data_IF_281833327660
#
_entry.id   IF_281833327660
#
_cell.length_a   1.000
_cell.length_b   1.000
_cell.length_c   1.000
_cell.angle_alpha   90.00
_cell.angle_beta   90.00
_cell.angle_gamma   90.00
#
_symmetry.space_group_name_H-M   'P 1'
#
loop_
_entity.id
_entity.type
_entity.pdbx_description
1 polymer ?
#
# COMPACT_ATOMS: atom_id res chain seq x y z
N UNK A 1 -34.77 -34.70 -15.33
CA UNK A 1 -35.55 -35.82 -15.56
C UNK A 1 -35.07 -36.74 -16.98
N UNK A 2 -35.21 -35.91 -18.25
CA UNK A 2 -35.27 -36.78 -19.30
C UNK A 2 -33.30 -37.36 -19.40
N UNK A 3 -33.03 -36.56 -19.06
CA UNK A 3 -31.04 -36.56 -18.55
C UNK A 3 -31.04 -38.24 -17.31
N UNK A 4 -32.17 -38.60 -17.07
CA UNK A 4 -31.95 -39.08 -16.30
C UNK A 4 -32.97 -40.78 -15.99
N UNK A 5 -33.10 -40.57 -17.34
CA UNK A 5 -33.95 -41.95 -18.20
C UNK A 5 -35.42 -41.75 -17.66
N UNK A 6 -35.76 -41.07 -17.03
CA UNK A 6 -37.02 -40.89 -16.64
C UNK A 6 -38.14 -40.38 -17.51
N UNK A 7 -38.81 -40.78 -18.05
CA UNK A 7 -40.20 -40.65 -19.18
C UNK A 7 -40.94 -39.88 -18.59
N UNK A 8 -41.01 -39.11 -17.92
CA UNK A 8 -42.58 -38.28 -16.94
C UNK A 8 -42.48 -37.37 -18.44
N UNK A 9 -44.04 -37.58 -18.74
CA UNK A 9 -44.68 -36.68 -19.57
C UNK A 9 -45.02 -35.42 -19.12
N UNK A 10 -44.97 -34.90 -17.97
CA UNK A 10 -45.39 -33.61 -17.06
C UNK A 10 -44.54 -33.37 -16.57
N UNK A 11 -43.57 -32.12 -16.39
CA UNK A 11 -42.97 -31.61 -15.41
C UNK A 11 -43.93 -31.04 -15.18
N UNK A 12 -44.27 -30.61 -14.01
CA UNK A 12 -45.27 -29.94 -12.70
C UNK A 12 -44.07 -28.67 -12.10
N UNK A 13 -44.79 -27.74 -13.00
CA UNK A 13 -43.81 -26.51 -13.08
C UNK A 13 -44.80 -25.54 -11.59
N UNK A 14 -44.27 -25.46 -10.41
CA UNK A 14 -44.67 -24.56 -9.63
C UNK A 14 -45.24 -22.98 -10.17
N UNK A 15 -46.25 -22.78 -10.40
CA UNK A 15 -47.06 -21.46 -10.38
C UNK A 15 -46.79 -20.38 -9.03
N UNK A 16 -45.50 -19.44 -9.23
CA UNK A 16 -45.67 -18.50 -8.66
C UNK A 16 -46.50 -17.33 -9.20
N UNK A 17 -47.11 -16.31 -8.31
CA UNK A 17 -47.65 -15.07 -8.70
C UNK A 17 -46.77 -14.37 -9.53
N UNK A 18 -47.22 -13.87 -10.61
CA UNK A 18 -46.12 -12.77 -11.12
C UNK A 18 -46.18 -11.48 -10.46
N UNK A 19 -44.53 -11.23 -9.29
CA UNK A 19 -44.53 -10.48 -8.92
C UNK A 19 -44.18 -9.31 -9.90
N UNK A 20 -44.50 -7.81 -10.06
CA UNK A 20 -44.02 -7.01 -10.75
C UNK A 20 -42.34 -6.22 -9.65
N UNK A 21 -41.79 -7.02 -9.88
CA UNK A 21 -40.46 -6.20 -8.71
C UNK A 21 -39.94 -4.85 -9.39
N UNK A 22 -40.23 -4.31 -8.19
CA UNK A 22 -39.62 -2.55 -8.15
C UNK A 22 -38.26 -2.48 -8.64
N UNK A 23 -37.46 -1.59 -9.41
CA UNK A 23 -36.13 -1.68 -10.09
C UNK A 23 -35.64 -1.41 -8.78
N UNK A 24 -34.67 -2.18 -8.12
CA UNK A 24 -33.29 -1.74 -6.78
C UNK A 24 -32.85 -0.60 -7.29
N UNK A 25 -32.81 0.82 -6.13
CA UNK A 25 -32.41 2.00 -6.98
C UNK A 25 -30.80 1.89 -5.84
N UNK A 26 -30.03 2.19 -6.44
CA UNK A 26 -28.74 2.23 -5.63
C UNK A 26 -28.36 3.37 -4.74
N UNK A 27 -28.17 2.94 -3.72
CA UNK A 27 -28.11 4.08 -2.76
C UNK A 27 -26.26 4.20 -2.62
N UNK A 28 -25.27 5.04 -2.86
CA UNK A 28 -23.95 5.21 -3.06
C UNK A 28 -23.50 6.05 -1.63
N UNK A 29 -24.35 7.24 -1.80
CA UNK A 29 -24.03 8.12 -0.90
C UNK A 29 -25.19 8.02 0.58
N UNK A 30 -24.34 8.89 1.76
CA UNK A 30 -25.48 8.88 3.02
C UNK A 30 -26.59 10.24 2.65
N UNK A 31 -27.61 10.19 2.99
CA UNK A 31 -28.80 11.39 2.09
C UNK A 31 -28.22 12.37 2.76
N UNK A 32 -28.39 13.12 1.63
CA UNK A 32 -27.71 15.12 1.94
C UNK A 32 -28.20 15.63 3.11
N UNK A 33 -29.39 15.08 3.85
CA UNK A 33 -30.33 16.03 4.71
C UNK A 33 -29.40 15.44 6.37
N UNK A 34 -28.25 14.30 6.19
CA UNK A 34 -27.87 13.31 7.41
C UNK A 34 -26.94 14.76 7.82
N UNK A 35 -26.46 15.15 8.78
CA UNK A 35 -25.62 15.67 9.67
C UNK A 35 -24.38 15.93 9.28
N UNK A 36 -23.17 16.98 9.14
CA UNK A 36 -22.28 16.98 8.67
C UNK A 36 -21.01 16.18 9.34
N UNK A 37 -21.65 15.60 10.98
CA UNK A 37 -20.79 14.74 11.53
C UNK A 37 -20.88 13.03 10.93
N UNK A 38 -21.69 12.88 10.50
CA UNK A 38 -22.44 11.35 9.90
C UNK A 38 -22.22 11.42 8.48
N UNK A 39 -21.98 12.32 7.92
CA UNK A 39 -21.45 12.58 6.65
C UNK A 39 -19.93 12.26 6.44
N UNK A 40 -19.06 12.99 7.28
CA UNK A 40 -17.66 13.14 7.52
C UNK A 40 -17.36 11.96 7.97
N UNK A 41 -18.00 10.98 8.60
CA UNK A 41 -17.62 9.49 8.83
C UNK A 41 -18.25 8.26 7.83
N UNK A 42 -18.45 9.08 6.19
CA UNK A 42 -19.07 8.27 5.20
C UNK A 42 -17.68 7.21 4.67
N UNK A 43 -16.96 6.06 5.39
CA UNK A 43 -16.18 5.26 5.09
C UNK A 43 -16.20 4.47 3.90
N UNK A 44 -15.63 4.14 2.94
CA UNK A 44 -15.38 3.13 1.63
C UNK A 44 -14.75 2.23 1.89
N UNK A 45 -13.47 2.40 2.41
CA UNK A 45 -12.43 1.17 2.86
C UNK A 45 -11.82 1.43 4.17
N UNK A 46 -12.74 0.33 5.48
CA UNK A 46 -11.83 0.31 6.24
C UNK A 46 -10.36 -0.41 6.63
N UNK A 47 -9.96 -0.96 5.78
CA UNK A 47 -8.70 -1.19 5.98
C UNK A 47 -7.34 -0.11 5.95
N UNK A 48 -7.76 1.23 4.48
CA UNK A 48 -6.79 1.93 4.23
C UNK A 48 -7.46 3.12 4.56
N UNK A 49 -8.80 3.03 5.74
CA UNK A 49 -9.23 4.21 6.29
C UNK A 49 -9.50 5.20 5.20
N UNK A 50 -10.10 4.98 3.85
CA UNK A 50 -10.65 5.84 2.87
C UNK A 50 -12.07 6.10 2.57
N UNK A 51 -11.97 7.91 2.74
CA UNK A 51 -13.68 8.17 2.90
C UNK A 51 -14.31 8.47 1.74
N UNK A 52 -15.42 9.08 1.99
CA UNK A 52 -16.19 9.83 0.59
C UNK A 52 -15.33 11.19 0.14
N UNK A 53 -15.09 11.83 1.16
CA UNK A 53 -14.17 12.98 1.06
C UNK A 53 -13.23 13.37 0.39
N UNK A 54 -12.04 12.17 0.45
CA UNK A 54 -10.82 11.65 -0.13
C UNK A 54 -11.36 11.55 -1.64
N UNK A 55 -12.33 10.68 -2.09
CA UNK A 55 -12.47 10.83 -3.43
C UNK A 55 -12.66 11.63 -3.83
N UNK A 56 -13.54 12.44 -3.13
CA UNK A 56 -14.15 13.90 -3.62
C UNK A 56 -12.91 14.80 -3.53
N UNK A 57 -12.19 14.99 -2.88
CA UNK A 57 -11.00 15.48 -2.98
C UNK A 57 -9.76 14.91 -4.40
N UNK A 58 -10.18 13.99 -4.15
CA UNK A 58 -8.97 13.30 -5.69
C UNK A 58 -9.61 13.78 -6.93
N UNK A 59 -10.99 13.39 -6.98
CA UNK A 59 -11.76 14.53 -8.28
C UNK A 59 -11.34 16.01 -8.47
N UNK A 60 -11.53 16.80 -7.32
CA UNK A 60 -11.37 18.30 -6.97
C UNK A 60 -9.97 18.56 -8.02
N UNK A 61 -8.93 17.57 -7.54
CA UNK A 61 -7.46 17.91 -7.46
C UNK A 61 -6.91 17.19 -8.90
N UNK A 62 -8.22 17.13 -9.79
CA UNK A 62 -7.82 16.82 -11.16
C UNK A 62 -7.43 15.02 -11.26
N UNK A 63 -7.47 13.84 -10.68
CA UNK A 63 -7.34 12.62 -10.92
C UNK A 63 -8.86 11.89 -11.46
N UNK A 64 -9.02 12.05 -12.82
CA UNK A 64 -10.05 12.15 -13.16
C UNK A 64 -9.64 10.37 -13.69
N UNK A 65 -8.54 9.79 -13.79
CA UNK A 65 -8.49 8.32 -13.61
C UNK A 65 -8.79 7.80 -12.48
N UNK A 66 -9.57 6.50 -12.78
CA UNK A 66 -9.69 5.44 -11.59
C UNK A 66 -8.50 4.92 -10.61
N UNK A 67 -7.46 4.54 -11.71
CA UNK A 67 -6.28 4.54 -11.51
C UNK A 67 -5.55 5.42 -10.69
N UNK A 68 -5.77 6.32 -10.92
CA UNK A 68 -4.76 7.54 -10.09
C UNK A 68 -5.11 8.02 -9.17
N UNK A 69 -6.79 8.24 -8.86
CA UNK A 69 -7.41 8.30 -7.73
C UNK A 69 -6.97 7.12 -6.65
N UNK A 70 -7.29 6.05 -7.09
CA UNK A 70 -6.88 4.80 -6.54
C UNK A 70 -5.54 4.91 -5.73
N UNK A 71 -4.37 5.27 -6.44
CA UNK A 71 -2.88 5.53 -5.92
C UNK A 71 -3.17 6.38 -5.13
N UNK A 72 -3.86 7.72 -5.79
CA UNK A 72 -3.75 8.83 -4.49
C UNK A 72 -4.75 8.43 -3.57
N UNK A 73 -5.93 8.00 -3.01
CA UNK A 73 -6.62 7.60 -2.08
C UNK A 73 -6.19 6.56 -1.36
N UNK A 74 -5.37 5.53 -1.75
CA UNK A 74 -5.45 4.40 -1.49
C UNK A 74 -6.53 2.87 -1.45
N UNK A 75 -7.47 3.76 -2.46
CA UNK A 75 -8.75 3.05 -2.51
C UNK A 75 -8.67 1.70 -2.64
N UNK A 76 -8.99 0.63 -2.05
CA UNK A 76 -8.96 -0.75 -2.85
C UNK A 76 -7.59 -0.95 -2.96
N UNK A 77 -6.33 -0.47 -2.09
CA UNK A 77 -5.30 -1.48 -2.49
C UNK A 77 -5.00 -2.35 -1.37
N UNK A 78 -5.77 -2.79 -0.49
CA UNK A 78 -5.76 -3.49 1.18
C UNK A 78 -5.56 -4.58 0.33
N UNK A 79 -5.79 -5.83 1.12
CA UNK A 79 -5.80 -7.26 1.47
C UNK A 79 -6.79 -7.71 0.48
N UNK A 80 -7.84 -7.28 0.93
CA UNK A 80 -9.48 -7.58 -0.19
C UNK A 80 -9.22 -6.40 -1.40
N UNK A 81 -8.47 -6.27 -1.49
CA UNK A 81 -8.18 -5.69 -3.35
C UNK A 81 -9.76 -5.11 -3.66
N UNK A 82 -10.31 -4.25 -2.66
CA UNK A 82 -11.67 -3.51 -2.50
C UNK A 82 -12.38 -4.06 -3.50
N UNK A 83 -12.76 -5.11 -3.29
CA UNK A 83 -13.88 -6.49 -3.52
C UNK A 83 -14.94 -5.81 -2.33
N UNK A 84 -15.00 -5.10 -1.31
CA UNK A 84 -16.13 -4.11 -0.59
C UNK A 84 -16.12 -2.60 -0.93
N UNK A 85 -14.96 -1.92 -1.69
CA UNK A 85 -15.07 -0.69 -1.42
C UNK A 85 -15.12 0.03 -3.02
N UNK A 86 -14.35 -0.65 -4.08
CA UNK A 86 -14.56 -0.29 -5.30
C UNK A 86 -15.43 0.10 -5.48
N UNK A 87 -16.83 -0.23 -5.97
CA UNK A 87 -17.89 -0.38 -6.66
C UNK A 87 -18.48 1.07 -5.93
N UNK A 88 -18.42 1.07 -4.68
CA UNK A 88 -18.86 2.29 -4.27
C UNK A 88 -17.94 3.67 -4.13
N UNK A 89 -16.59 3.51 -3.96
CA UNK A 89 -15.93 4.58 -4.92
C UNK A 89 -15.83 5.11 -5.92
N UNK A 90 -16.16 4.00 -6.98
CA UNK A 90 -16.24 4.43 -8.55
C UNK A 90 -17.40 5.23 -8.47
N UNK A 91 -18.59 5.15 -7.57
CA UNK A 91 -20.48 5.64 -7.68
C UNK A 91 -20.14 7.47 -7.39
N UNK A 92 -19.49 6.99 -6.31
CA UNK A 92 -19.04 8.64 -5.91
C UNK A 92 -18.52 9.27 -6.67
N UNK A 93 -17.08 8.94 -7.56
CA UNK A 93 -15.97 9.61 -7.80
C UNK A 93 -16.86 9.70 -9.57
N UNK A 94 -17.40 8.78 -10.26
CA UNK A 94 -18.37 9.23 -11.17
C UNK A 94 -19.44 10.51 -10.82
N UNK A 95 -19.83 10.25 -9.53
CA UNK A 95 -21.06 11.28 -9.44
C UNK A 95 -20.02 12.74 -8.97
N UNK A 96 -19.22 12.75 -8.73
CA UNK A 96 -17.78 14.27 -8.39
C UNK A 96 -17.53 14.73 -9.40
N UNK A 97 -17.17 13.81 -10.54
CA UNK A 97 -16.85 14.12 -11.86
C UNK A 97 -17.98 14.67 -12.94
N UNK A 98 -19.49 14.44 -12.83
CA UNK A 98 -20.59 14.28 -13.35
C UNK A 98 -20.02 13.33 -14.35
N UNK A 99 -19.64 12.14 -14.35
CA UNK A 99 -19.67 11.19 -15.28
C UNK A 99 -20.59 9.77 -15.13
N UNK A 100 -20.97 9.09 -16.29
CA UNK A 100 -22.08 7.66 -15.87
C UNK A 100 -20.89 6.80 -15.55
N UNK A 101 -21.40 5.63 -14.17
CA UNK A 101 -20.94 4.93 -13.93
C UNK A 101 -19.70 3.78 -14.44
N UNK A 102 -20.38 3.59 -16.04
CA UNK A 102 -19.60 2.32 -16.57
C UNK A 102 -18.87 3.46 -17.24
N UNK A 103 -18.68 5.00 -17.96
CA UNK A 103 -17.73 5.28 -18.59
C UNK A 103 -17.09 5.67 -17.42
N UNK A 104 -16.65 5.46 -16.21
CA UNK A 104 -15.57 5.66 -15.30
C UNK A 104 -14.19 5.20 -15.32
N UNK A 105 -14.81 4.06 -15.96
CA UNK A 105 -14.07 2.50 -16.32
C UNK A 105 -14.02 1.68 -14.80
N UNK A 106 -13.08 1.03 -14.64
CA UNK A 106 -12.82 0.03 -13.20
C UNK A 106 -11.27 -0.26 -12.84
N UNK A 107 -11.41 0.10 -11.51
CA UNK A 107 -10.13 -0.70 -10.86
C UNK A 107 -9.63 -1.35 -11.36
N UNK A 108 -7.95 -1.74 -11.54
CA UNK A 108 -7.35 -3.07 -11.86
C UNK A 108 -7.11 -3.70 -10.63
N UNK A 109 -7.57 -5.14 -10.18
CA UNK A 109 -6.93 -5.99 -9.23
C UNK A 109 -5.31 -6.32 -9.47
N UNK A 110 -4.72 -6.61 -8.20
CA UNK A 110 -3.17 -7.46 -8.15
C UNK A 110 -3.18 -8.82 -7.59
N UNK A 111 -2.63 -9.70 -8.12
CA UNK A 111 -2.40 -10.46 -7.63
C UNK A 111 -1.71 -10.65 -6.02
N UNK A 112 -1.93 -11.42 -4.80
CA UNK A 112 -2.66 -12.15 -4.83
C UNK A 112 -4.43 -11.70 -4.73
N UNK A 113 -5.29 -11.95 -5.69
CA UNK A 113 -6.51 -11.65 -5.47
C UNK A 113 -7.22 -12.13 -4.64
N UNK A 114 -6.86 -13.16 -4.11
CA UNK A 114 -7.78 -13.72 -2.58
C UNK A 114 -6.33 -13.48 -1.75
N UNK A 115 -6.74 -12.83 -0.57
CA UNK A 115 -5.39 -13.32 0.77
C UNK A 115 -4.90 -14.28 0.89
N UNK A 116 -3.49 -14.54 0.94
CA UNK A 116 -2.78 -15.55 0.89
C UNK A 116 -1.81 -14.97 2.35
N UNK A 117 -1.58 -15.52 3.27
CA UNK A 117 -0.99 -15.70 4.50
C UNK A 117 0.68 -16.20 3.72
N UNK A 118 1.57 -15.11 4.37
CA UNK A 118 2.74 -15.12 3.84
C UNK A 118 3.54 -17.15 4.67
N UNK A 119 2.67 -16.86 5.68
CA UNK A 119 2.88 -18.55 6.02
C UNK A 119 2.51 -19.33 4.86
N UNK A 120 1.87 -19.48 4.24
CA UNK A 120 1.06 -20.39 2.89
C UNK A 120 2.11 -20.26 1.99
N UNK A 121 3.09 -19.00 1.91
CA UNK A 121 3.86 -18.98 0.72
C UNK A 121 5.17 -19.46 1.23
N UNK A 122 5.78 -19.22 2.77
CA UNK A 122 6.81 -19.61 3.35
C UNK A 122 7.11 -21.36 3.14
N UNK A 123 5.87 -21.84 2.90
CA UNK A 123 5.83 -23.37 3.23
C UNK A 123 6.45 -24.19 4.34
N UNK A 124 7.80 -24.66 4.33
CA UNK A 124 8.81 -25.09 5.23
C UNK A 124 9.85 -24.48 5.57
N UNK A 125 9.84 -23.26 4.51
CA UNK A 125 10.93 -22.52 4.96
C UNK A 125 10.25 -21.54 6.23
N UNK A 126 11.09 -21.66 7.53
CA UNK A 126 10.39 -20.84 8.71
C UNK A 126 12.08 -20.24 9.09
N UNK A 127 12.14 -19.52 10.03
CA UNK A 127 13.00 -18.02 10.78
C UNK A 127 14.27 -17.70 9.70
N UNK A 128 15.39 -17.65 9.60
CA UNK A 128 16.20 -17.46 8.76
C UNK A 128 15.93 -18.15 7.07
N UNK A 129 15.38 -19.34 7.31
CA UNK A 129 15.33 -19.77 6.03
C UNK A 129 13.76 -19.21 4.93
N UNK A 130 13.57 -18.38 5.68
CA UNK A 130 12.05 -18.01 5.48
C UNK A 130 12.35 -16.42 5.21
N UNK A 131 13.13 -15.56 6.06
CA UNK A 131 13.73 -14.66 6.15
C UNK A 131 15.20 -13.88 6.41
N UNK A 132 15.86 -14.51 5.49
CA UNK A 132 17.49 -14.32 5.80
C UNK A 132 17.80 -13.15 5.93
N UNK A 133 18.63 -12.84 6.98
CA UNK A 133 19.81 -11.50 7.07
C UNK A 133 20.97 -11.42 5.74
N UNK A 134 20.40 -10.60 5.19
CA UNK A 134 21.74 -10.52 3.81
C UNK A 134 22.49 -9.47 5.15
N UNK A 135 23.51 -9.81 4.43
CA UNK A 135 25.08 -8.78 5.41
C UNK A 135 25.65 -8.23 3.95
N UNK A 136 26.40 -7.25 4.36
CA UNK A 136 27.17 -6.11 3.30
C UNK A 136 28.76 -7.15 3.69
N UNK A 137 29.14 -6.62 2.37
CA UNK A 137 30.87 -7.20 2.54
C UNK A 137 31.71 -6.55 4.07
N UNK A 138 31.05 -5.37 4.77
CA UNK A 138 31.48 -4.80 5.71
C UNK A 138 31.29 -5.09 6.60
N UNK A 139 30.30 -5.44 6.93
CA UNK A 139 29.31 -6.45 8.29
C UNK A 139 30.42 -6.46 9.11
N UNK A 140 31.54 -7.72 9.06
CA UNK A 140 32.05 -7.89 10.36
C UNK A 140 32.82 -7.36 10.64
N UNK A 141 33.56 -6.28 9.81
CA UNK A 141 34.23 -4.87 10.39
C UNK A 141 33.47 -3.74 10.84
N UNK A 142 32.42 -3.45 10.12
CA UNK A 142 31.19 -2.81 11.09
C UNK A 142 30.73 -3.08 12.73
N UNK A 143 30.27 -4.83 12.66
CA UNK A 143 30.22 -5.34 14.07
C UNK A 143 31.21 -5.09 14.81
N UNK A 144 32.31 -5.45 14.52
CA UNK A 144 33.63 -5.32 15.25
C UNK A 144 33.91 -3.73 16.04
N UNK A 145 33.09 -3.06 15.58
CA UNK A 145 33.63 -1.31 15.10
C UNK A 145 32.54 -1.11 16.22
N UNK A 146 31.35 -1.79 16.81
CA UNK A 146 30.41 -1.34 17.66
C UNK A 146 29.16 -0.58 16.85
N UNK A 147 29.11 -1.25 15.15
CA UNK A 147 27.91 -0.72 14.69
C UNK A 147 26.64 -0.93 15.60
N UNK A 148 25.44 -0.21 15.15
CA UNK A 148 24.21 -0.19 15.59
C UNK A 148 23.88 -0.43 14.54
N UNK A 149 22.31 -1.34 14.02
CA UNK A 149 21.94 -1.79 12.66
C UNK A 149 20.41 -1.51 12.79
N UNK A 150 20.17 -1.31 11.61
CA UNK A 150 18.74 -1.07 11.05
C UNK A 150 18.31 -2.06 9.89
N UNK A 151 17.37 -3.17 9.67
CA UNK A 151 17.14 -3.53 8.58
C UNK A 151 16.89 -2.86 7.51
N UNK A 152 17.15 -3.39 6.32
CA UNK A 152 16.37 -2.49 5.46
C UNK A 152 16.27 -3.53 4.28
N UNK A 153 15.04 -3.80 3.55
CA UNK A 153 14.46 -4.80 2.49
C UNK A 153 15.31 -6.02 2.72
N UNK A 154 15.68 -6.76 4.09
CA UNK A 154 16.28 -7.87 4.55
C UNK A 154 17.54 -7.71 4.76
N UNK A 155 18.10 -6.97 4.61
CA UNK A 155 19.85 -6.15 4.55
C UNK A 155 19.66 -5.52 6.32
N UNK A 156 21.02 -5.81 6.21
CA UNK A 156 21.30 -5.79 7.87
C UNK A 156 22.30 -4.07 7.48
N UNK A 157 21.91 -3.16 7.43
CA UNK A 157 22.45 -1.83 7.35
C UNK A 157 23.10 -1.32 9.01
N UNK A 158 24.66 -0.78 8.72
CA UNK A 158 24.68 0.41 9.83
C UNK A 158 23.93 1.24 9.73
N UNK A 159 23.47 1.71 10.77
CA UNK A 159 23.17 2.45 10.97
C UNK A 159 23.89 3.79 11.70
N UNK A 160 23.91 3.97 13.04
CA UNK A 160 25.12 4.88 13.29
C UNK A 160 26.67 3.98 14.01
N UNK A 161 27.39 4.43 14.67
CA UNK A 161 28.61 3.86 15.69
C UNK A 161 28.32 4.65 17.18
N UNK A 162 27.15 3.75 17.56
CA UNK A 162 27.45 4.95 18.97
C UNK A 162 28.24 4.66 20.38
N UNK A 163 28.88 5.58 20.32
CA UNK A 163 30.04 5.59 21.13
C UNK A 163 29.47 5.29 22.84
N UNK A 164 29.99 4.67 23.81
CA UNK A 164 29.76 4.44 25.29
C UNK A 164 29.37 6.07 25.93
N UNK A 165 27.90 6.19 26.45
CA UNK A 165 27.94 7.13 27.08
C UNK A 165 26.87 7.91 25.96
N UNK A 166 26.76 7.93 25.11
CA UNK A 166 26.58 8.83 23.83
C UNK A 166 24.67 8.13 23.41
N UNK A 167 24.26 9.23 22.93
CA UNK A 167 23.02 8.88 22.05
C UNK A 167 23.00 8.89 20.74
N UNK A 168 22.18 7.78 19.83
CA UNK A 168 21.76 7.69 18.64
C UNK A 168 21.70 9.46 18.12
N UNK A 169 21.57 10.29 19.08
CA UNK A 169 21.20 11.84 17.83
C UNK A 169 22.68 12.37 18.28
N UNK A 170 22.97 12.08 19.15
CA UNK A 170 24.51 12.65 19.32
C UNK A 170 25.40 12.07 18.24
N UNK A 171 25.53 10.59 18.08
CA UNK A 171 26.68 10.02 17.15
C UNK A 171 26.06 10.60 16.17
N UNK A 172 25.08 10.72 15.95
CA UNK A 172 24.00 11.29 13.92
C UNK A 172 24.69 12.88 13.94
N UNK A 173 25.19 13.32 15.02
CA UNK A 173 25.77 14.45 14.94
C UNK A 173 26.92 14.81 14.79
N UNK A 174 27.61 13.73 15.33
CA UNK A 174 29.20 14.08 15.16
C UNK A 174 29.18 13.50 13.99
N UNK A 175 28.89 12.15 13.32
CA UNK A 175 29.41 11.37 12.10
C UNK A 175 28.63 12.53 10.69
N UNK A 176 27.56 13.42 11.22
CA UNK A 176 27.21 14.74 10.01
C UNK A 176 28.65 15.70 10.08
N UNK A 177 29.10 16.19 11.32
CA UNK A 177 30.08 17.03 11.39
C UNK A 177 31.34 16.62 10.63
N UNK A 178 31.63 14.76 11.13
CA UNK A 178 32.96 14.51 10.83
C UNK A 178 32.33 14.53 9.07
N UNK A 179 31.74 14.36 8.40
CA UNK A 179 31.56 13.67 7.16
C UNK A 179 32.09 15.37 6.23
N UNK A 180 31.19 16.07 7.44
CA UNK A 180 31.70 17.68 6.49
C UNK A 180 33.27 18.67 6.80
N UNK A 181 33.66 17.93 7.71
CA UNK A 181 35.10 18.42 8.17
C UNK A 181 36.31 17.52 7.75
N UNK A 182 36.05 16.17 7.46
CA UNK A 182 37.29 15.29 7.39
C UNK A 182 36.64 14.15 5.99
N UNK A 183 37.27 13.13 6.06
CA UNK A 183 36.99 12.51 4.67
C UNK A 183 35.75 11.49 5.48
N UNK A 184 34.61 11.15 4.65
CA UNK A 184 33.65 10.07 4.52
C UNK A 184 33.61 9.11 3.42
N UNK A 185 33.61 8.16 3.80
CA UNK A 185 33.58 6.79 3.17
C UNK A 185 31.75 6.31 2.98
N UNK A 186 31.06 6.77 1.45
CA UNK A 186 29.52 6.29 1.79
C UNK A 186 29.82 4.88 0.84
N UNK A 187 29.20 4.09 1.10
CA UNK A 187 28.86 2.52 0.52
C UNK A 187 27.58 2.79 0.37
N UNK A 188 26.97 2.98 -0.96
CA UNK A 188 25.66 2.55 -1.46
C UNK A 188 25.13 1.11 -1.89
N UNK A 189 25.58 0.35 -1.11
CA UNK A 189 25.44 -0.65 -1.97
C UNK A 189 23.72 -1.28 -1.86
N UNK A 190 22.83 -0.45 -1.40
CA UNK A 190 21.28 -0.74 -1.78
C UNK A 190 20.90 -0.31 -2.97
N UNK A 191 21.04 0.95 -3.44
CA UNK A 191 20.52 1.40 -4.81
C UNK A 191 21.61 1.92 -5.68
N UNK A 192 22.79 1.65 -6.00
CA UNK A 192 23.43 1.68 -6.94
C UNK A 192 25.21 1.91 -6.54
N UNK A 193 25.96 1.60 -7.27
CA UNK A 193 27.51 1.41 -7.12
C UNK A 193 27.89 2.76 -7.19
N UNK A 194 27.44 3.96 -6.57
CA UNK A 194 28.14 5.49 -6.91
C UNK A 194 29.12 5.97 -6.01
N UNK A 195 30.53 5.68 -6.12
CA UNK A 195 31.48 6.72 -5.42
C UNK A 195 31.38 8.40 -5.34
N UNK A 196 30.81 8.72 -4.51
CA UNK A 196 30.75 9.91 -4.45
C UNK A 196 32.87 10.50 -3.23
N UNK A 197 33.15 10.88 -3.99
CA UNK A 197 34.51 11.50 -3.36
C UNK A 197 34.11 12.72 -3.01
N UNK A 198 33.55 12.97 -2.21
CA UNK A 198 33.84 14.61 -2.19
C UNK A 198 35.18 15.20 -1.51
N UNK A 199 35.65 15.90 -2.10
CA UNK A 199 36.91 16.63 -1.72
C UNK A 199 36.87 18.07 -0.92
N UNK A 200 36.39 18.35 0.31
CA UNK A 200 36.69 19.29 0.66
C UNK A 200 37.91 20.17 0.71
N UNK A 201 37.88 21.23 -0.41
CA UNK A 201 39.25 21.68 -0.58
C UNK A 201 39.68 22.75 0.61
N UNK A 202 40.41 22.35 1.56
CA UNK A 202 41.08 23.33 2.46
C UNK A 202 42.29 24.03 1.90
N UNK A 203 41.75 25.37 1.30
CA UNK A 203 42.60 26.36 0.81
C UNK A 203 43.77 26.82 2.12
N UNK A 204 44.85 25.98 1.82
CA UNK A 204 45.75 26.43 2.89
C UNK A 204 46.22 27.97 2.28
N UNK A 205 45.97 29.24 2.65
CA UNK A 205 46.80 30.28 2.50
C UNK A 205 47.76 30.14 3.31
N UNK A 206 48.84 30.48 3.24
CA UNK A 206 50.54 30.70 2.94
C UNK A 206 50.42 32.29 2.76
#
# INVERSE_FOLDING_TARGET
AKAAGSNTKRVVQAKAEDFEERPLSPVWLMPQGASYKLRSKAWLDFQNDVKVTDVQLAAQEGFESVEHAKRYTTLGMATDQGKLSNINGLAIRSKALNVAVPGGGRSTYRPPYTPISMASLAGEARGELFQPIRKTPMHDWDDSHGADWEPVAGWRRTYAYVQPGESVHQAVQREVINTRENWACWMPQLLARLWLKVRTGASSST
#
